data_IF_754617559246
#
_entry.id   IF_754617559246
#
_cell.length_a   1.000
_cell.length_b   1.000
_cell.length_c   1.000
_cell.angle_alpha   90.00
_cell.angle_beta   90.00
_cell.angle_gamma   90.00
#
_symmetry.space_group_name_H-M   'P 1'
#
loop_
_entity.id
_entity.type
_entity.pdbx_description
1 polymer ?
#
# COMPACT_ATOMS: atom_id res chain seq x y z
N UNK A 1 -45.11 -4.99 -7.62
CA UNK A 1 -43.83 -4.71 -7.96
C UNK A 1 -42.71 -3.83 -6.79
N UNK A 2 -41.91 -5.37 -6.59
CA UNK A 2 -41.16 -4.85 -5.45
C UNK A 2 -40.44 -3.94 -5.60
N UNK A 3 -39.96 -3.15 -4.76
CA UNK A 3 -38.52 -2.57 -4.54
C UNK A 3 -37.16 -3.21 -3.75
N UNK A 4 -36.86 -4.04 -4.56
CA UNK A 4 -35.18 -4.26 -4.49
C UNK A 4 -34.37 -3.35 -4.77
N UNK A 5 -33.30 -3.22 -4.24
CA UNK A 5 -32.40 -2.08 -4.76
C UNK A 5 -32.25 -0.66 -3.85
N UNK A 6 -31.94 -0.72 -2.43
CA UNK A 6 -30.28 -0.05 -2.25
C UNK A 6 -29.54 -0.88 -1.61
N UNK A 7 -28.95 -2.21 -1.87
CA UNK A 7 -28.03 -2.99 -0.94
C UNK A 7 -26.95 -2.75 -1.78
N UNK A 8 -26.14 -1.36 -1.67
CA UNK A 8 -25.06 -1.46 -2.83
C UNK A 8 -23.47 -2.18 -2.21
N UNK A 9 -23.93 -2.88 -1.15
CA UNK A 9 -23.01 -3.64 -1.22
C UNK A 9 -23.10 -4.84 -0.02
N UNK A 10 -23.64 -6.09 -0.18
CA UNK A 10 -25.01 -6.81 0.45
C UNK A 10 -23.05 -7.87 1.17
N UNK A 11 -22.30 -7.75 0.56
CA UNK A 11 -20.75 -8.36 0.84
C UNK A 11 -20.35 -7.46 2.02
N UNK A 12 -20.52 -6.81 2.69
CA UNK A 12 -19.67 -6.07 3.70
C UNK A 12 -21.17 -6.03 4.77
N UNK A 13 -21.48 -6.83 5.29
CA UNK A 13 -22.09 -6.60 6.87
C UNK A 13 -21.24 -6.36 7.32
N UNK A 14 -20.64 -4.96 7.30
CA UNK A 14 -20.02 -4.44 8.44
C UNK A 14 -20.19 -4.36 10.06
N UNK A 15 -20.18 -5.19 10.91
CA UNK A 15 -20.74 -5.11 11.92
C UNK A 15 -20.46 -4.07 12.87
N UNK A 16 -21.21 -2.92 12.65
CA UNK A 16 -21.23 -2.05 13.01
C UNK A 16 -21.80 -2.49 15.33
N UNK A 17 -21.08 -1.55 16.13
CA UNK A 17 -20.75 -1.89 17.54
C UNK A 17 -22.29 -1.90 18.04
N UNK A 18 -23.40 -1.94 18.63
CA UNK A 18 -24.04 -2.08 19.04
C UNK A 18 -23.97 -1.19 20.07
N UNK A 19 -23.43 -0.70 20.61
CA UNK A 19 -23.03 0.28 21.34
C UNK A 19 -23.13 1.60 20.94
N UNK A 20 -22.67 2.10 19.53
CA UNK A 20 -22.38 3.19 18.83
C UNK A 20 -24.09 3.44 17.81
N UNK A 21 -24.49 2.13 17.32
CA UNK A 21 -25.71 2.23 16.88
C UNK A 21 -26.90 2.70 17.91
N UNK A 22 -26.91 2.45 19.02
CA UNK A 22 -27.86 2.83 20.71
C UNK A 22 -27.61 4.31 20.41
N UNK A 23 -26.26 4.83 20.88
CA UNK A 23 -25.81 6.11 20.98
C UNK A 23 -26.83 7.14 20.00
N UNK A 24 -26.26 6.30 18.74
CA UNK A 24 -26.97 7.43 17.93
C UNK A 24 -28.71 7.47 17.85
N UNK A 25 -29.43 6.15 18.02
CA UNK A 25 -30.43 6.51 18.44
C UNK A 25 -30.76 6.92 19.47
N UNK A 26 -30.46 7.43 20.69
CA UNK A 26 -30.51 8.48 21.66
C UNK A 26 -30.61 9.75 21.13
N UNK A 27 -29.53 9.81 20.09
CA UNK A 27 -28.77 11.41 19.86
C UNK A 27 -30.68 11.90 18.38
N UNK A 28 -31.17 11.11 18.08
CA UNK A 28 -31.97 11.05 17.01
C UNK A 28 -33.24 11.65 17.89
N UNK A 29 -33.46 11.05 19.12
CA UNK A 29 -34.41 10.98 19.56
C UNK A 29 -34.97 12.42 20.70
N UNK A 30 -35.35 13.29 19.60
CA UNK A 30 -35.65 14.27 19.83
C UNK A 30 -36.73 14.67 21.31
N UNK A 31 -36.95 13.92 22.37
CA UNK A 31 -37.93 13.98 23.61
C UNK A 31 -36.55 14.16 24.58
N UNK A 32 -35.30 13.52 23.97
CA UNK A 32 -34.12 13.27 25.02
C UNK A 32 -33.60 14.43 24.90
N UNK A 33 -33.35 15.23 24.01
CA UNK A 33 -32.72 16.77 23.50
C UNK A 33 -32.27 17.51 25.04
N UNK A 34 -33.06 17.50 25.83
CA UNK A 34 -32.52 17.97 27.13
C UNK A 34 -31.49 17.42 27.93
N UNK A 35 -31.14 16.16 27.53
CA UNK A 35 -29.92 15.52 28.29
C UNK A 35 -29.11 15.56 27.62
N UNK A 36 -29.22 14.94 26.40
CA UNK A 36 -28.35 14.79 25.36
C UNK A 36 -28.78 15.45 23.50
N UNK A 37 -27.71 16.19 23.21
CA UNK A 37 -28.54 16.52 21.88
C UNK A 37 -26.68 16.39 21.11
N UNK A 38 -26.80 16.69 19.53
CA UNK A 38 -26.00 17.28 18.79
C UNK A 38 -25.79 17.89 18.80
N UNK A 39 -24.55 18.51 18.68
CA UNK A 39 -24.34 20.26 18.49
C UNK A 39 -25.00 20.86 17.33
N UNK A 40 -24.97 22.28 17.00
CA UNK A 40 -25.83 22.86 15.59
C UNK A 40 -25.40 22.73 14.33
N UNK A 41 -23.87 22.14 14.07
CA UNK A 41 -23.06 21.15 13.28
C UNK A 41 -22.98 19.83 12.75
N UNK A 42 -24.13 18.89 13.84
CA UNK A 42 -24.22 17.94 14.00
C UNK A 42 -22.78 16.91 13.60
N UNK A 43 -21.38 17.62 14.31
CA UNK A 43 -20.13 16.81 14.31
C UNK A 43 -20.01 16.60 15.84
N UNK A 44 -20.20 16.59 16.62
CA UNK A 44 -20.54 16.24 18.10
C UNK A 44 -21.81 15.98 18.82
N UNK A 45 -21.36 15.39 19.98
CA UNK A 45 -22.59 15.59 20.72
C UNK A 45 -22.53 16.34 22.50
N UNK A 46 -23.41 16.76 23.00
CA UNK A 46 -22.99 17.12 24.03
C UNK A 46 -23.90 16.40 25.25
N UNK A 47 -23.77 16.12 26.10
CA UNK A 47 -24.30 15.57 27.54
C UNK A 47 -24.38 16.81 28.83
N UNK A 48 -25.95 16.88 28.75
CA UNK A 48 -26.32 18.19 29.84
C UNK A 48 -26.53 17.69 31.38
N UNK A 49 -27.01 16.68 31.55
CA UNK A 49 -27.48 16.23 32.88
C UNK A 49 -27.30 14.79 33.14
N UNK A 50 -25.75 14.32 33.33
CA UNK A 50 -25.72 13.24 33.56
C UNK A 50 -26.07 12.35 34.61
N UNK A 51 -26.57 12.69 35.78
CA UNK A 51 -27.30 12.25 36.77
C UNK A 51 -28.57 11.34 36.22
N UNK A 52 -29.44 12.63 35.11
CA UNK A 52 -30.58 11.78 34.19
C UNK A 52 -30.24 11.21 33.47
N UNK A 53 -29.17 11.47 32.85
CA UNK A 53 -28.88 10.47 31.58
C UNK A 53 -28.81 9.06 32.16
N UNK A 54 -28.33 8.57 33.29
CA UNK A 54 -28.01 7.42 33.94
C UNK A 54 -29.57 6.95 34.16
N UNK A 55 -30.46 7.38 34.56
CA UNK A 55 -31.89 6.80 35.23
C UNK A 55 -32.60 6.81 33.99
N UNK A 56 -32.88 7.78 33.17
CA UNK A 56 -33.97 7.64 32.24
C UNK A 56 -33.83 7.64 30.90
N UNK A 57 -32.05 7.53 30.74
CA UNK A 57 -31.42 7.10 29.43
C UNK A 57 -30.96 6.07 29.04
N UNK A 58 -29.83 5.69 30.38
CA UNK A 58 -28.73 4.35 30.14
C UNK A 58 -29.76 3.13 30.27
N UNK A 59 -30.36 3.23 31.30
CA UNK A 59 -31.74 1.79 31.94
C UNK A 59 -32.13 1.64 30.59
N UNK A 60 -32.76 2.25 29.50
CA UNK A 60 -33.65 1.97 28.55
C UNK A 60 -32.93 1.53 27.21
N UNK A 61 -31.71 1.91 27.14
CA UNK A 61 -30.74 1.97 25.76
C UNK A 61 -29.88 0.77 26.44
N UNK A 62 -29.22 0.47 27.24
CA UNK A 62 -28.32 -0.15 27.75
C UNK A 62 -28.94 -1.90 29.06
N UNK A 63 -28.17 -2.23 28.90
CA UNK A 63 -28.10 -3.57 30.33
C UNK A 63 -27.68 -2.46 31.32
N UNK A 64 -26.95 -1.23 31.51
CA UNK A 64 -26.60 -0.70 32.79
C UNK A 64 -27.19 0.43 32.70
N UNK A 65 -27.70 1.57 33.91
CA UNK A 65 -27.89 2.45 34.10
C UNK A 65 -26.67 3.46 34.23
N UNK A 66 -25.20 2.85 34.33
CA UNK A 66 -24.15 3.94 34.90
C UNK A 66 -23.60 4.20 33.95
N UNK A 67 -23.76 5.76 34.43
CA UNK A 67 -23.02 6.95 33.59
C UNK A 67 -21.74 6.83 33.24
N UNK A 68 -20.49 6.31 34.28
CA UNK A 68 -18.93 6.25 33.91
C UNK A 68 -18.83 4.90 32.89
N UNK A 69 -19.71 3.65 32.59
CA UNK A 69 -19.80 2.72 32.17
C UNK A 69 -19.87 3.32 30.39
N UNK A 70 -20.94 4.07 30.23
CA UNK A 70 -21.08 4.83 29.37
C UNK A 70 -20.01 5.88 28.79
N UNK A 71 -19.35 6.44 30.00
CA UNK A 71 -17.87 7.35 29.32
C UNK A 71 -16.92 6.25 28.91
N UNK A 72 -16.66 4.92 29.43
CA UNK A 72 -15.95 3.95 29.73
C UNK A 72 -16.02 3.74 28.06
N UNK A 73 -17.40 3.45 27.28
CA UNK A 73 -17.57 2.72 25.77
C UNK A 73 -17.00 3.65 25.20
N UNK A 74 -17.68 4.80 25.50
CA UNK A 74 -16.80 6.73 24.26
C UNK A 74 -15.62 6.04 24.16
N UNK A 75 -14.85 6.18 25.41
CA UNK A 75 -13.53 6.35 25.55
C UNK A 75 -12.74 4.81 24.54
N UNK A 76 -13.07 3.57 25.16
CA UNK A 76 -13.22 2.58 24.37
C UNK A 76 -13.10 3.10 22.94
N UNK A 77 -13.59 3.86 22.10
CA UNK A 77 -14.36 4.04 20.62
C UNK A 77 -13.47 5.22 20.36
N UNK A 78 -12.27 5.70 21.36
CA UNK A 78 -12.09 7.19 20.62
C UNK A 78 -12.48 8.42 20.59
N UNK A 79 -14.02 8.88 21.17
CA UNK A 79 -14.13 9.93 21.58
C UNK A 79 -13.20 10.97 22.41
N UNK A 80 -13.37 11.79 21.60
CA UNK A 80 -12.45 12.91 22.06
C UNK A 80 -13.33 13.65 23.11
N UNK A 81 -13.42 14.36 24.33
CA UNK A 81 -14.18 14.55 25.83
C UNK A 81 -13.21 16.22 25.27
N UNK A 82 -14.22 16.79 25.26
CA UNK A 82 -14.03 18.25 25.27
C UNK A 82 -15.05 19.34 26.42
N UNK A 83 -14.77 20.04 26.35
CA UNK A 83 -16.13 21.51 27.01
C UNK A 83 -16.71 21.98 26.44
N UNK A 84 -17.71 22.75 25.88
CA UNK A 84 -17.87 23.48 25.03
C UNK A 84 -18.20 24.83 25.76
N UNK A 85 -18.27 26.23 24.84
CA UNK A 85 -18.68 27.07 25.98
C UNK A 85 -19.47 27.40 27.17
N UNK A 86 -20.58 26.51 27.61
CA UNK A 86 -20.81 26.39 28.57
C UNK A 86 -20.59 25.97 29.51
N UNK A 87 -19.81 25.12 30.11
CA UNK A 87 -18.57 24.08 30.64
C UNK A 87 -19.10 22.77 30.20
N UNK A 88 -20.15 22.67 29.14
CA UNK A 88 -20.79 20.97 29.42
C UNK A 88 -19.80 20.06 28.52
N UNK A 89 -20.35 18.93 28.76
CA UNK A 89 -19.39 17.97 28.32
C UNK A 89 -19.44 17.36 26.85
N UNK A 90 -18.57 17.56 26.02
CA UNK A 90 -18.80 17.55 24.33
C UNK A 90 -17.94 16.50 23.60
N UNK A 91 -18.71 15.38 23.27
CA UNK A 91 -18.18 14.65 22.75
C UNK A 91 -17.99 14.44 20.99
N UNK A 92 -16.98 14.14 20.59
CA UNK A 92 -16.34 14.10 19.05
C UNK A 92 -15.43 12.99 18.58
N UNK A 93 -16.01 12.49 17.60
CA UNK A 93 -15.40 11.31 16.71
C UNK A 93 -15.64 12.09 15.44
N UNK A 94 -14.38 11.57 14.46
CA UNK A 94 -14.44 11.95 12.90
C UNK A 94 -15.42 11.04 12.01
N UNK A 95 -15.90 10.29 12.47
CA UNK A 95 -16.81 9.21 11.74
C UNK A 95 -18.11 8.77 12.75
N UNK A 96 -18.71 9.81 13.30
CA UNK A 96 -19.45 9.80 14.51
C UNK A 96 -20.01 11.16 14.02
N UNK A 97 -20.89 11.37 12.87
CA UNK A 97 -21.83 12.41 12.75
C UNK A 97 -23.33 12.53 12.46
N UNK A 98 -23.57 13.39 13.29
CA UNK A 98 -25.20 13.67 12.63
C UNK A 98 -26.01 13.34 11.23
N UNK A 99 -26.47 12.61 10.73
CA UNK A 99 -26.83 12.76 9.15
C UNK A 99 -27.82 13.48 8.69
N UNK A 100 -27.86 14.41 7.76
CA UNK A 100 -28.65 15.15 6.81
C UNK A 100 -29.83 14.93 6.69
N UNK A 101 -30.72 15.07 8.14
CA UNK A 101 -32.45 14.42 8.05
C UNK A 101 -33.12 14.52 6.75
N UNK A 102 -32.50 16.10 5.96
CA UNK A 102 -32.84 16.08 4.28
C UNK A 102 -32.51 15.36 3.04
N UNK A 103 -31.33 14.79 3.18
CA UNK A 103 -30.91 14.00 2.23
C UNK A 103 -30.63 12.27 2.08
N UNK A 104 -31.44 12.17 1.40
CA UNK A 104 -31.46 10.29 1.01
C UNK A 104 -30.73 9.65 1.77
N UNK A 105 -30.60 8.64 3.01
CA UNK A 105 -30.11 8.38 3.51
C UNK A 105 -29.85 8.16 5.08
N UNK A 106 -30.56 7.97 6.10
CA UNK A 106 -30.09 7.48 7.43
C UNK A 106 -29.07 6.88 7.49
N UNK A 107 -29.46 5.95 6.38
CA UNK A 107 -28.31 4.34 6.58
C UNK A 107 -26.33 5.31 5.80
N UNK A 108 -26.56 6.19 5.28
CA UNK A 108 -25.06 7.10 4.98
C UNK A 108 -24.91 7.19 6.01
N UNK A 109 -25.25 7.85 6.99
CA UNK A 109 -24.78 8.38 8.40
C UNK A 109 -24.70 7.26 9.46
N UNK A 110 -25.08 5.94 9.41
CA UNK A 110 -24.75 4.84 10.16
C UNK A 110 -23.72 3.80 9.29
N UNK A 111 -23.58 4.22 8.10
CA UNK A 111 -22.49 3.36 7.26
C UNK A 111 -21.24 4.11 7.58
N UNK A 112 -21.01 5.22 8.54
CA UNK A 112 -19.82 6.04 8.88
C UNK A 112 -19.62 5.56 10.14
N UNK A 113 -20.40 4.99 11.05
CA UNK A 113 -20.24 3.91 12.22
C UNK A 113 -19.31 2.95 11.98
N UNK A 114 -19.49 2.41 10.99
CA UNK A 114 -18.37 1.42 10.14
C UNK A 114 -16.87 1.12 10.72
N UNK A 115 -16.66 2.47 9.99
CA UNK A 115 -15.21 3.02 10.47
C UNK A 115 -14.86 3.30 11.73
N UNK A 116 -15.81 3.35 12.98
CA UNK A 116 -15.43 3.67 14.41
C UNK A 116 -14.64 2.11 14.73
N UNK A 117 -13.44 2.12 15.59
CA UNK A 117 -13.00 0.99 16.17
C UNK A 117 -12.40 1.08 17.21
N UNK A 118 -12.22 0.00 17.74
CA UNK A 118 -11.71 -0.13 19.41
C UNK A 118 -10.25 0.69 19.49
N UNK A 119 -10.29 1.54 20.45
CA UNK A 119 -8.42 1.78 20.69
C UNK A 119 -7.80 0.40 20.87
N UNK A 120 -7.97 -0.88 21.51
CA UNK A 120 -7.21 -1.67 21.19
C UNK A 120 -7.23 -2.05 19.95
N UNK A 121 -8.15 -2.54 19.24
CA UNK A 121 -8.08 -3.15 17.86
C UNK A 121 -7.71 -2.03 16.78
N UNK A 122 -7.54 -0.88 17.11
CA UNK A 122 -6.81 0.02 15.91
C UNK A 122 -5.16 -0.17 16.52
N UNK A 123 -4.89 -0.13 17.57
CA UNK A 123 -3.19 -0.55 18.37
C UNK A 123 -3.06 -2.05 17.47
N UNK A 124 -3.90 -2.95 17.59
CA UNK A 124 -3.37 -4.20 17.06
C UNK A 124 -3.10 -4.49 15.59
N UNK A 125 -4.09 -4.06 15.00
CA UNK A 125 -4.23 -3.56 13.38
C UNK A 125 -3.13 -2.90 12.64
N UNK A 126 -2.51 -1.54 13.68
CA UNK A 126 -1.64 -0.97 12.96
C UNK A 126 -0.16 -1.71 13.49
N UNK A 127 -0.17 -2.51 14.41
CA UNK A 127 1.06 -3.11 14.23
C UNK A 127 1.13 -4.57 13.69
N UNK A 128 0.10 -4.88 13.04
CA UNK A 128 0.21 -6.12 12.11
C UNK A 128 0.80 -5.10 10.63
N UNK A 129 -0.45 -4.23 10.73
CA UNK A 129 0.48 -3.23 9.19
C UNK A 129 2.49 -2.66 9.16
N UNK A 130 2.48 -2.95 9.97
CA UNK A 130 3.94 -2.59 10.40
C UNK A 130 4.63 -3.52 10.30
N UNK A 131 4.24 -4.58 10.94
CA UNK A 131 5.25 -5.97 11.04
C UNK A 131 4.97 -6.34 9.16
N UNK A 132 4.08 -6.63 8.53
CA UNK A 132 3.80 -6.15 7.34
C UNK A 132 4.64 -5.39 6.58
N UNK A 133 4.66 -4.43 6.37
CA UNK A 133 5.74 -3.72 5.74
C UNK A 133 7.02 -3.89 6.00
N UNK A 134 7.30 -4.31 7.42
CA UNK A 134 9.06 -4.07 7.85
C UNK A 134 9.32 -5.52 6.80
N UNK A 135 8.40 -6.55 7.10
CA UNK A 135 8.72 -7.67 6.28
C UNK A 135 8.64 -7.57 4.91
N UNK A 136 7.78 -6.93 4.20
CA UNK A 136 8.00 -6.41 2.85
C UNK A 136 9.67 -5.79 2.03
N UNK A 137 9.95 -4.87 3.13
CA UNK A 137 10.71 -4.04 3.15
C UNK A 137 11.78 -4.86 2.83
N UNK A 138 12.29 -5.74 3.77
CA UNK A 138 13.35 -7.12 4.19
C UNK A 138 13.67 -7.57 2.94
N UNK A 139 12.14 -8.00 2.27
CA UNK A 139 12.04 -9.05 0.93
C UNK A 139 12.78 -7.77 -0.12
N UNK A 140 12.19 -6.69 -0.32
CA UNK A 140 12.98 -5.89 -1.25
C UNK A 140 14.29 -6.12 -1.18
N UNK A 141 14.65 -5.65 -0.11
CA UNK A 141 16.22 -5.71 -0.41
C UNK A 141 17.30 -6.25 -0.11
N UNK A 142 16.74 -7.88 -0.21
CA UNK A 142 17.15 -8.95 -0.11
C UNK A 142 17.21 -9.63 -1.88
N UNK A 143 15.90 -9.06 -1.98
CA UNK A 143 15.90 -9.23 -3.73
C UNK A 143 17.10 -8.07 -5.17
N UNK A 144 17.17 -6.86 -3.97
CA UNK A 144 17.55 -5.93 -4.66
C UNK A 144 19.18 -6.11 -4.62
N UNK A 145 19.66 -6.77 -3.31
CA UNK A 145 20.70 -7.17 -2.83
C UNK A 145 21.36 -8.08 -4.16
N UNK A 146 20.58 -8.90 -4.56
CA UNK A 146 20.60 -10.19 -5.23
C UNK A 146 20.61 -9.74 -6.92
N UNK A 147 19.89 -9.08 -6.77
CA UNK A 147 19.46 -8.25 -8.53
C UNK A 147 21.04 -7.73 -8.69
N UNK A 148 21.55 -7.11 -7.92
CA UNK A 148 22.91 -5.95 -7.81
C UNK A 148 24.27 -7.13 -8.17
N UNK A 149 23.84 -8.43 -7.48
CA UNK A 149 25.03 -9.26 -7.44
C UNK A 149 25.07 -9.99 -9.40
N UNK A 150 24.00 -10.35 -9.91
CA UNK A 150 23.36 -10.47 -11.16
C UNK A 150 23.76 -9.57 -11.84
N UNK A 151 23.78 -8.33 -11.75
CA UNK A 151 24.24 -7.26 -12.63
C UNK A 151 25.80 -7.52 -13.16
N UNK A 152 26.27 -7.42 -11.72
CA UNK A 152 27.92 -7.38 -11.71
C UNK A 152 28.27 -8.87 -12.47
N UNK A 153 27.94 -10.07 -12.14
CA UNK A 153 28.14 -10.81 -12.93
C UNK A 153 28.28 -11.48 -14.71
N UNK A 154 27.21 -10.61 -14.73
CA UNK A 154 26.95 -10.38 -16.09
C UNK A 154 27.59 -9.16 -16.85
N UNK A 155 28.05 -8.26 -16.01
CA UNK A 155 28.98 -7.28 -16.45
C UNK A 155 30.30 -7.85 -16.88
N UNK A 156 31.04 -8.76 -15.87
CA UNK A 156 32.01 -9.55 -15.51
C UNK A 156 31.87 -10.63 -17.15
N UNK A 157 31.35 -11.55 -17.41
CA UNK A 157 31.03 -12.01 -18.43
C UNK A 157 31.21 -11.52 -19.32
N UNK A 158 30.48 -10.47 -19.65
CA UNK A 158 30.13 -9.59 -20.98
C UNK A 158 31.69 -9.23 -21.19
N UNK A 159 32.55 -8.61 -20.32
CA UNK A 159 34.09 -8.04 -20.61
C UNK A 159 34.81 -9.46 -20.91
N UNK A 160 34.82 -10.22 -20.30
CA UNK A 160 35.11 -11.76 -20.92
C UNK A 160 35.46 -12.43 -22.54
N UNK A 161 33.72 -11.97 -22.50
CA UNK A 161 33.40 -12.33 -24.24
C UNK A 161 34.25 -11.39 -24.91
N UNK A 162 34.01 -10.18 -24.27
CA UNK A 162 34.58 -8.93 -25.16
C UNK A 162 35.88 -9.30 -25.62
N UNK A 163 37.10 -9.72 -24.59
CA UNK A 163 38.03 -9.92 -24.71
C UNK A 163 38.52 -11.23 -25.79
N UNK A 164 37.48 -12.22 -25.55
CA UNK A 164 37.69 -13.41 -26.57
C UNK A 164 37.64 -13.44 -27.62
N UNK A 165 36.36 -12.46 -28.13
CA UNK A 165 36.00 -11.99 -29.32
C UNK A 165 37.32 -11.35 -30.03
N UNK A 166 37.76 -10.29 -29.42
CA UNK A 166 38.93 -9.01 -30.16
C UNK A 166 40.30 -10.32 -30.46
N UNK A 167 40.16 -11.40 -29.01
CA UNK A 167 41.61 -12.41 -29.24
C UNK A 167 41.70 -13.14 -30.75
N UNK A 168 40.21 -13.69 -30.96
CA UNK A 168 39.89 -14.55 -31.95
C UNK A 168 39.83 -13.80 -33.54
N UNK A 169 39.45 -12.20 -33.22
CA UNK A 169 39.65 -11.18 -34.37
C UNK A 169 41.11 -11.20 -34.88
N UNK A 170 42.19 -10.91 -33.79
CA UNK A 170 43.10 -11.00 -34.14
C UNK A 170 44.30 -11.51 -34.25
N UNK A 171 43.71 -13.24 -33.99
CA UNK A 171 44.04 -14.34 -34.61
C UNK A 171 44.24 -14.48 -35.82
N UNK A 172 42.82 -14.69 -36.41
CA UNK A 172 42.28 -14.40 -37.64
C UNK A 172 42.71 -13.64 -38.64
N UNK A 173 43.70 -12.72 -38.05
CA UNK A 173 43.85 -11.60 -39.41
C UNK A 173 45.50 -12.01 -39.22
N UNK A 174 45.67 -12.67 -38.36
CA UNK A 174 47.62 -13.01 -37.87
C UNK A 174 47.53 -14.31 -39.35
N UNK A 175 47.05 -15.21 -39.01
CA UNK A 175 46.86 -16.22 -40.03
C UNK A 175 46.39 -15.71 -41.35
N UNK A 176 45.27 -14.83 -41.55
CA UNK A 176 45.24 -14.04 -43.12
C UNK A 176 46.78 -13.55 -43.84
N UNK A 177 47.45 -12.78 -42.83
CA UNK A 177 48.56 -12.20 -43.23
C UNK A 177 49.91 -13.47 -43.39
N UNK A 178 49.98 -14.23 -42.27
CA UNK A 178 51.09 -15.72 -42.88
C UNK A 178 50.30 -16.47 -44.00
N UNK A 179 49.31 -16.49 -44.36
CA UNK A 179 49.11 -16.94 -45.91
C UNK A 179 49.10 -16.48 -46.96
N UNK A 180 49.11 -15.21 -47.13
CA UNK A 180 49.00 -13.90 -48.14
C UNK A 180 50.62 -14.23 -48.41
N UNK A 181 51.71 -13.97 -46.99
CA UNK A 181 53.02 -14.08 -47.59
C UNK A 181 53.27 -15.08 -47.98
N UNK A 182 53.01 -16.72 -47.46
CA UNK A 182 53.49 -17.62 -47.93
C UNK A 182 53.28 -18.06 -49.58
N UNK A 183 51.68 -17.13 -49.72
CA UNK A 183 51.46 -17.38 -51.11
C UNK A 183 52.38 -16.66 -52.12
N UNK A 184 52.90 -15.49 -51.73
CA UNK A 184 53.87 -14.21 -52.24
C UNK A 184 55.33 -15.18 -52.08
N UNK A 185 56.06 -15.96 -51.29
CA UNK A 185 56.68 -16.78 -51.38
C UNK A 185 57.14 -17.35 -52.02
N UNK A 186 55.75 -18.03 -52.16
CA UNK A 186 55.77 -19.87 -53.10
C UNK A 186 55.87 -19.22 -54.58
N UNK A 187 55.09 -17.78 -54.84
CA UNK A 187 54.98 -17.73 -56.17
C UNK A 187 56.45 -16.62 -57.14
N UNK A 188 57.45 -16.05 -55.86
CA UNK A 188 58.57 -15.48 -56.42
C UNK A 188 59.64 -16.72 -56.04
N UNK A 189 59.61 -17.92 -55.78
CA UNK A 189 60.01 -19.02 -55.61
C UNK A 189 59.82 -19.77 -57.14
N UNK A 190 58.55 -20.04 -57.35
CA UNK A 190 58.47 -20.47 -58.86
C UNK A 190 58.75 -19.06 -60.02
N UNK A 191 58.61 -18.43 -60.18
CA UNK A 191 59.31 -17.41 -61.59
C UNK A 191 60.85 -17.25 -61.22
N UNK A 192 61.19 -17.24 -59.94
CA UNK A 192 62.82 -17.82 -60.01
C UNK A 192 63.23 -18.93 -60.69
N UNK A 193 62.58 -19.53 -60.87
CA UNK A 193 63.23 -21.03 -61.13
C UNK A 193 62.61 -21.58 -62.72
N UNK A 194 61.73 -20.47 -63.04
CA UNK A 194 61.07 -20.23 -64.53
C UNK A 194 62.14 -19.36 -65.16
N UNK A 195 62.31 -18.23 -64.50
CA UNK A 195 63.20 -17.24 -65.11
C UNK A 195 64.80 -17.73 -65.59
N UNK A 196 65.11 -18.97 -64.41
CA UNK A 196 66.76 -19.75 -64.65
C UNK A 196 66.64 -20.32 -65.50
N UNK A 197 65.20 -20.87 -66.27
CA UNK A 197 64.87 -21.96 -66.94
C UNK A 197 65.46 -21.28 -68.67
N UNK A 198 65.07 -20.27 -68.24
CA UNK A 198 64.71 -19.23 -69.68
C UNK A 198 66.40 -18.74 -70.00
N UNK A 199 66.38 -18.32 -68.95
CA UNK A 199 68.46 -17.80 -69.37
C UNK A 199 69.34 -18.87 -69.56
N UNK A 200 69.07 -20.48 -69.55
CA UNK A 200 69.79 -21.26 -69.87
C UNK A 200 69.82 -21.76 -71.21
N UNK A 201 68.81 -21.19 -71.80
CA UNK A 201 68.67 -21.58 -73.53
C UNK A 201 69.70 -20.94 -74.43
N UNK A 202 70.61 -21.41 -75.11
CA UNK A 202 71.65 -20.58 -75.55
C UNK A 202 70.82 -20.24 -76.90
N UNK A 203 71.37 -19.04 -77.28
CA UNK A 203 70.81 -17.87 -78.42
C UNK A 203 71.96 -18.83 -79.47
N UNK A 204 70.81 -19.12 -80.02
CA UNK A 204 71.33 -19.54 -82.05
C UNK A 204 71.87 -18.04 -82.46
#
# INVERSE_FOLDING_TARGET
>A
MSNQDLNIFPHLKVNVPSFLLKTYEILENDSLTDLISWNKEGTSFIVFKPSDMSSKVLANYFKHKNYPSFLRQLNMYNFRKTRNQFGQSEFRHRWFKRGLKQQLNHNLSRSTLQYIRRRNQEESDLRIETKESSQELDNYKREQESLKQIVKDLQETQIKLQEDLNFQQEQSVTLSNQNQNTLQVNYLDYLGNKLNLIVIQPKV
#
